data_IF_088434387707
#
_entry.id   IF_088434387707
#
_cell.length_a   1.000
_cell.length_b   1.000
_cell.length_c   1.000
_cell.angle_alpha   90.00
_cell.angle_beta   90.00
_cell.angle_gamma   90.00
#
_symmetry.space_group_name_H-M   'P 1'
#
loop_
_entity.id
_entity.type
_entity.pdbx_description
1 polymer ?
#
# COMPACT_ATOMS: atom_id res chain seq x y z
N UNK A 1 -9.58 -0.70 7.65
CA UNK A 1 -8.71 -0.90 6.71
C UNK A 1 -8.43 -0.39 5.28
N UNK A 2 -7.14 0.04 5.18
CA UNK A 2 -6.92 0.74 3.60
C UNK A 2 -5.72 -0.08 2.92
N UNK A 3 -6.31 0.13 1.42
CA UNK A 3 -5.72 -0.34 0.45
C UNK A 3 -4.54 0.71 -0.20
N UNK A 4 -3.36 0.06 -0.26
CA UNK A 4 -2.30 0.93 -0.44
C UNK A 4 -1.45 0.66 -1.54
N UNK A 5 -0.81 0.95 -2.17
CA UNK A 5 0.28 0.96 -3.27
C UNK A 5 1.54 1.44 -2.95
N UNK A 6 2.64 0.37 -2.95
CA UNK A 6 3.85 1.26 -2.64
C UNK A 6 4.01 1.86 -3.95
N UNK A 7 5.09 2.92 -3.96
CA UNK A 7 5.29 3.70 -5.56
C UNK A 7 6.60 3.80 -5.33
N UNK A 8 7.25 3.42 -4.26
CA UNK A 8 8.90 3.28 -4.39
C UNK A 8 9.43 1.95 -5.24
N UNK A 9 11.02 2.47 -5.88
CA UNK A 9 11.38 1.06 -5.86
C UNK A 9 12.28 0.05 -4.84
N UNK A 10 11.66 -0.15 -3.32
CA UNK A 10 12.19 -0.34 -2.05
C UNK A 10 10.83 -1.21 -1.49
N UNK A 11 11.33 -1.97 -0.44
CA UNK A 11 10.21 -3.11 -0.02
C UNK A 11 9.98 -1.69 1.66
N UNK A 12 8.80 -1.49 1.46
CA UNK A 12 7.98 -0.40 2.46
C UNK A 12 7.43 -1.73 3.63
N UNK A 13 7.81 -1.64 4.75
CA UNK A 13 7.13 -1.91 5.94
C UNK A 13 6.01 -1.20 6.39
N UNK A 14 4.77 -1.53 6.96
CA UNK A 14 3.50 -0.62 7.76
C UNK A 14 3.28 -2.02 8.80
N UNK A 15 3.39 -1.85 9.98
CA UNK A 15 2.50 -2.53 11.14
C UNK A 15 3.50 -3.89 10.60
N UNK A 16 4.52 -4.15 10.34
CA UNK A 16 4.94 -5.59 10.39
C UNK A 16 4.20 -5.75 8.53
N UNK A 17 3.65 -5.26 7.94
CA UNK A 17 3.00 -5.70 6.74
C UNK A 17 4.28 -5.26 5.69
N UNK A 18 4.72 -6.09 4.83
CA UNK A 18 5.88 -5.89 3.73
C UNK A 18 5.12 -5.60 1.94
N UNK A 19 4.99 -4.39 2.37
CA UNK A 19 4.40 -4.40 1.15
C UNK A 19 5.92 -3.77 -0.15
N UNK A 20 6.37 -4.98 -1.58
CA UNK A 20 7.20 -4.89 -2.27
C UNK A 20 6.85 -3.71 -3.59
N UNK A 21 8.13 -3.26 -3.79
CA UNK A 21 7.65 -2.35 -5.20
C UNK A 21 6.47 -2.89 -6.16
N UNK A 22 5.50 -1.70 -6.07
CA UNK A 22 4.09 -1.44 -7.23
C UNK A 22 3.51 -2.45 -6.41
N UNK A 23 3.17 -3.42 -5.69
CA UNK A 23 2.60 -4.21 -4.55
C UNK A 23 1.20 -3.06 -4.24
N UNK A 24 -0.15 -3.54 -4.36
CA UNK A 24 -1.37 -3.50 -3.83
C UNK A 24 -1.31 -4.59 -2.45
N UNK A 25 -1.56 -3.46 -1.48
CA UNK A 25 -1.63 -4.34 0.16
C UNK A 25 -2.79 -3.61 0.57
N UNK A 26 -3.42 -4.33 1.63
CA UNK A 26 -4.46 -4.25 2.34
C UNK A 26 -2.99 -4.03 4.10
N UNK A 27 -3.71 -2.54 4.28
CA UNK A 27 -2.83 -2.78 5.80
C UNK A 27 -4.12 -1.53 6.66
N UNK A 28 -3.54 -1.83 8.48
CA UNK A 28 -4.35 -1.27 9.03
C UNK A 28 -4.47 0.40 8.74
N UNK A 29 -4.89 1.19 8.79
CA UNK A 29 -5.66 2.80 8.62
C UNK A 29 -5.37 3.25 9.45
N UNK A 30 -5.25 3.02 10.77
CA UNK A 30 -4.94 3.36 12.80
C UNK A 30 -2.92 2.99 12.34
N UNK A 31 -2.29 2.38 11.17
CA UNK A 31 -1.25 1.79 11.31
C UNK A 31 -0.02 2.75 11.78
N UNK A 32 0.34 2.90 12.51
CA UNK A 32 1.96 4.12 12.87
C UNK A 32 2.77 4.34 11.47
N UNK A 33 2.75 5.66 11.19
CA UNK A 33 3.45 6.00 10.27
C UNK A 33 2.87 6.16 9.01
N UNK A 34 2.03 5.41 8.75
CA UNK A 34 0.91 5.19 7.35
C UNK A 34 0.71 6.52 6.77
N UNK A 35 0.18 7.52 7.54
CA UNK A 35 -0.20 9.02 7.51
C UNK A 35 0.83 9.87 6.86
N UNK A 36 2.04 9.47 7.44
CA UNK A 36 3.45 10.26 6.46
C UNK A 36 3.85 9.76 5.93
N UNK A 37 3.81 8.28 5.77
CA UNK A 37 4.27 7.54 4.30
C UNK A 37 3.31 8.05 3.20
N UNK A 38 2.04 8.55 2.99
CA UNK A 38 1.17 9.00 2.34
C UNK A 38 1.38 10.16 1.92
N UNK A 39 1.89 11.02 2.68
CA UNK A 39 1.69 12.68 2.74
C UNK A 39 2.97 12.50 1.78
N UNK A 40 4.21 11.49 2.19
CA UNK A 40 5.31 11.84 1.04
C UNK A 40 5.26 11.04 -0.09
N UNK A 41 3.89 10.17 -0.57
CA UNK A 41 3.95 9.74 -1.53
C UNK A 41 4.80 8.57 -1.73
N UNK A 42 5.13 8.08 -0.42
CA UNK A 42 5.64 6.88 -0.74
C UNK A 42 4.79 5.34 -0.99
N UNK A 43 3.43 5.75 -0.29
CA UNK A 43 1.99 4.90 -0.19
C UNK A 43 1.41 6.20 -1.02
N UNK A 44 0.67 5.39 -1.97
CA UNK A 44 -0.51 6.23 -3.01
C UNK A 44 -1.94 4.98 -2.26
N UNK A 45 -2.93 5.68 -1.49
CA UNK A 45 -4.04 5.37 -1.36
C UNK A 45 -4.84 4.53 -2.78
N UNK A 46 -5.10 3.41 -2.50
CA UNK A 46 -5.89 2.78 -4.06
C UNK A 46 -7.16 2.34 -3.53
N UNK A 47 -7.95 3.28 -4.40
CA UNK A 47 -9.79 2.84 -4.50
C UNK A 47 -9.88 1.35 -4.90
N UNK A 48 -10.31 0.27 -3.82
CA UNK A 48 -10.05 -1.54 -4.33
C UNK A 48 -11.18 -1.24 -5.39
N UNK A 49 -10.02 -1.61 -6.78
CA UNK A 49 -10.80 -2.06 -8.48
C UNK A 49 -11.52 -3.33 -7.51
N UNK A 50 -12.68 -2.73 -8.03
CA UNK A 50 -14.06 -4.32 -8.56
C UNK A 50 -13.30 -5.27 -8.99
N UNK A 51 -12.49 -6.52 -8.76
CA UNK A 51 -11.93 -7.63 -9.46
C UNK A 51 -11.31 -6.77 -11.23
N UNK A 52 -10.07 -6.67 -11.08
CA UNK A 52 -9.37 -6.83 -12.03
C UNK A 52 -8.69 -7.99 -11.90
N UNK A 53 -9.25 -9.17 -12.71
CA UNK A 53 -8.96 -10.57 -13.10
C UNK A 53 -7.59 -10.59 -13.36
N UNK A 54 -6.72 -11.65 -12.99
CA UNK A 54 -5.42 -11.61 -13.02
C UNK A 54 -5.79 -12.43 -14.05
N UNK A 55 -5.59 -12.33 -15.37
CA UNK A 55 -5.57 -13.43 -16.68
C UNK A 55 -3.87 -14.22 -16.46
N UNK A 56 -3.93 -15.15 -15.67
CA UNK A 56 -3.31 -16.59 -16.95
C UNK A 56 -3.93 -17.57 -16.51
#
# INVERSE_FOLDING_TARGET
MMLVKNVEPRLIVVEGVFIAPNETKEVNDKAGGLAGLIDRGVLVKVEAPKEQKKDK
#
